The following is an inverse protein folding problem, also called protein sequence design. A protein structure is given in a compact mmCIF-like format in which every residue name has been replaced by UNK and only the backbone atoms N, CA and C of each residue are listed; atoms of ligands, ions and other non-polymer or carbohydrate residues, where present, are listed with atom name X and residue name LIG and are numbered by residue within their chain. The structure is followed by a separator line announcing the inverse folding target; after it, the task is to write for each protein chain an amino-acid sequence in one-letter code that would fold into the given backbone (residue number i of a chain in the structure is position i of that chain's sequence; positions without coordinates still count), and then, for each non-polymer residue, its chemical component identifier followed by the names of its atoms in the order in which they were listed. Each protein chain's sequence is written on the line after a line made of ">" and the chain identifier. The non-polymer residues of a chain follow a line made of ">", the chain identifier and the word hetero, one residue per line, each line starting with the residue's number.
data_IF_263193550868
#
_entry.id   IF_263193550868
#
_cell.length_a   1.000
_cell.length_b   1.000
_cell.length_c   1.000
_cell.angle_alpha   90.00
_cell.angle_beta   90.00
_cell.angle_gamma   90.00
#
_symmetry.space_group_name_H-M   'P 1'
#
loop_
_entity.id
_entity.type
_entity.pdbx_description
1 polymer ?
#
# COMPACT_ATOMS: atom_id res chain seq x y z
N UNK A 1 -21.60 19.10 -11.81
CA UNK A 1 -21.11 18.66 -10.48
C UNK A 1 -20.89 16.97 -10.86
N UNK A 2 -19.91 16.61 -10.78
CA UNK A 2 -19.26 14.92 -10.83
C UNK A 2 -19.80 14.33 -9.60
N UNK A 3 -20.28 13.40 -9.87
CA UNK A 3 -20.78 12.27 -8.75
C UNK A 3 -19.60 11.85 -7.82
N UNK A 4 -19.87 12.24 -6.63
CA UNK A 4 -19.37 12.14 -5.49
C UNK A 4 -19.23 10.86 -4.89
N UNK A 5 -18.27 9.92 -4.53
CA UNK A 5 -18.62 8.67 -3.71
C UNK A 5 -18.09 9.03 -2.50
N UNK A 6 -18.96 8.42 -1.90
CA UNK A 6 -18.66 8.77 -0.37
C UNK A 6 -19.69 7.72 0.56
N UNK A 7 -19.03 7.49 1.71
CA UNK A 7 -20.15 6.67 2.59
C UNK A 7 -21.24 7.01 3.00
N UNK A 8 -22.15 6.08 2.82
CA UNK A 8 -23.32 6.35 3.27
C UNK A 8 -24.00 6.52 5.02
N UNK A 9 -22.69 5.88 5.84
CA UNK A 9 -22.79 5.52 7.16
C UNK A 9 -21.74 6.28 8.09
N UNK A 10 -21.86 6.37 9.30
CA UNK A 10 -20.91 7.35 9.79
C UNK A 10 -19.59 6.48 9.96
N UNK A 11 -18.77 7.36 10.89
CA UNK A 11 -17.50 6.86 10.55
C UNK A 11 -16.91 5.32 12.39
N UNK A 12 -18.01 5.57 13.16
CA UNK A 12 -18.38 4.39 14.10
C UNK A 12 -19.36 3.33 14.13
N UNK A 13 -19.97 3.71 12.59
CA UNK A 13 -20.60 2.76 12.07
C UNK A 13 -19.69 1.72 11.22
N UNK A 14 -19.07 2.44 10.96
CA UNK A 14 -18.06 1.74 9.52
C UNK A 14 -17.12 0.98 10.51
N UNK A 15 -16.22 1.61 11.22
CA UNK A 15 -15.74 1.10 12.30
C UNK A 15 -15.77 -0.01 13.50
N UNK A 16 -17.16 -0.34 13.28
CA UNK A 16 -17.73 -1.23 13.92
C UNK A 16 -17.90 -2.24 12.78
N UNK A 17 -18.05 -2.24 11.82
CA UNK A 17 -18.46 -3.00 10.94
C UNK A 17 -17.00 -3.61 10.58
N UNK A 18 -16.09 -2.66 10.11
CA UNK A 18 -14.53 -3.15 10.10
C UNK A 18 -14.36 -3.96 11.21
N UNK A 19 -14.37 -3.90 12.67
CA UNK A 19 -13.74 -4.35 13.24
C UNK A 19 -14.33 -5.70 13.80
N UNK A 20 -15.81 -5.50 13.26
CA UNK A 20 -16.20 -7.04 12.97
C UNK A 20 -15.50 -8.11 11.77
N UNK A 21 -15.39 -7.45 10.79
CA UNK A 21 -15.00 -8.44 9.81
C UNK A 21 -12.86 -8.62 9.88
N UNK A 22 -12.91 -7.71 10.96
CA UNK A 22 -11.52 -8.37 10.93
C UNK A 22 -11.03 -9.46 11.99
N UNK A 23 -12.07 -9.47 12.89
CA UNK A 23 -11.74 -10.59 14.37
C UNK A 23 -12.77 -11.96 13.98
N UNK A 24 -13.25 -11.95 12.56
CA UNK A 24 -14.05 -12.85 11.27
C UNK A 24 -12.18 -13.49 10.76
N UNK A 25 -11.86 -12.51 9.88
CA UNK A 25 -10.71 -12.40 9.22
C UNK A 25 -9.77 -13.39 10.00
N UNK A 26 -9.46 -12.89 11.26
CA UNK A 26 -7.48 -12.62 11.97
C UNK A 26 -8.26 -12.88 13.39
N UNK A 27 -8.74 -14.47 13.34
CA UNK A 27 -9.04 -14.99 14.94
C UNK A 27 -8.21 -14.43 15.85
N UNK A 28 -6.87 -14.94 15.35
CA UNK A 28 -5.35 -14.72 15.57
C UNK A 28 -5.17 -13.45 16.47
N UNK A 29 -5.83 -12.32 15.82
CA UNK A 29 -5.58 -11.03 16.16
C UNK A 29 -6.82 -10.65 17.08
N UNK A 30 -7.59 -11.72 17.19
CA UNK A 30 -8.89 -11.31 18.62
C UNK A 30 -8.76 -10.45 19.56
N UNK A 31 -7.10 -11.20 20.78
CA UNK A 31 -6.79 -9.88 21.97
C UNK A 31 -6.54 -8.82 21.60
N UNK A 32 -5.82 -8.44 20.26
CA UNK A 32 -5.19 -7.19 20.01
C UNK A 32 -6.01 -6.36 19.45
N UNK A 33 -7.23 -7.11 18.87
CA UNK A 33 -8.59 -5.66 18.06
C UNK A 33 -9.24 -5.36 19.07
N UNK A 34 -9.58 -6.45 20.15
CA UNK A 34 -10.36 -5.83 21.43
C UNK A 34 -9.92 -4.74 22.44
N UNK A 35 -8.59 -5.30 22.36
CA UNK A 35 -7.87 -4.49 23.32
C UNK A 35 -6.21 -4.26 22.60
N UNK A 36 -6.41 -3.28 22.18
CA UNK A 36 -5.18 -2.50 21.34
C UNK A 36 -4.22 -2.39 22.82
N UNK A 37 -2.93 -2.94 22.13
CA UNK A 37 -2.16 -2.33 23.36
C UNK A 37 -0.96 -1.19 22.87
N UNK A 38 -0.78 -0.63 24.11
CA UNK A 38 -0.12 0.34 23.92
C UNK A 38 1.57 -0.27 24.16
N UNK A 39 2.62 0.55 23.25
CA UNK A 39 4.02 -0.08 23.15
C UNK A 39 4.53 0.06 24.62
N UNK A 40 4.35 -0.64 25.80
CA UNK A 40 4.88 -0.46 26.91
C UNK A 40 6.62 -1.04 26.66
N UNK A 41 7.69 -0.45 27.06
CA UNK A 41 8.95 -0.63 26.49
C UNK A 41 9.74 -1.75 27.07
N UNK A 42 8.86 -2.51 27.86
CA UNK A 42 9.70 -3.54 28.75
C UNK A 42 9.78 -5.01 28.30
N UNK A 43 8.77 -5.14 27.71
CA UNK A 43 8.76 -6.73 27.03
C UNK A 43 8.55 -6.48 25.17
N UNK A 44 9.37 -6.80 24.29
CA UNK A 44 9.43 -6.89 23.15
C UNK A 44 8.94 -8.11 22.76
N UNK A 45 7.57 -8.12 22.55
CA UNK A 45 7.02 -9.21 22.32
C UNK A 45 7.10 -10.01 20.86
N UNK A 46 7.22 -11.16 19.91
CA UNK A 46 7.02 -11.75 19.30
C UNK A 46 5.90 -10.92 18.67
N UNK A 47 5.05 -10.31 18.79
CA UNK A 47 3.42 -10.07 18.35
C UNK A 47 4.23 -8.44 17.99
N UNK A 48 5.44 -7.92 17.90
CA UNK A 48 5.75 -6.43 17.10
C UNK A 48 5.44 -6.70 15.65
N UNK A 49 4.97 -4.99 15.20
CA UNK A 49 5.29 -4.96 13.93
C UNK A 49 5.66 -3.65 13.23
N UNK A 50 6.39 -3.89 11.98
CA UNK A 50 6.59 -2.68 11.57
C UNK A 50 5.52 -2.20 10.04
N UNK A 51 5.07 -1.37 10.08
CA UNK A 51 4.52 -1.34 9.18
C UNK A 51 4.43 -0.07 8.27
N UNK A 52 4.79 -0.48 6.82
CA UNK A 52 5.25 0.39 5.66
C UNK A 52 4.50 0.38 4.48
N UNK A 53 3.83 1.49 3.99
CA UNK A 53 3.35 2.14 3.64
C UNK A 53 3.20 2.64 1.95
N UNK A 54 3.04 2.04 1.08
CA UNK A 54 3.33 2.72 -0.57
C UNK A 54 2.00 3.60 -0.74
N UNK A 55 1.61 4.84 -0.86
CA UNK A 55 0.86 5.73 -0.68
C UNK A 55 0.00 5.74 -2.16
N UNK A 56 0.82 5.33 -2.80
CA UNK A 56 0.43 5.60 -4.17
C UNK A 56 -0.30 4.29 -4.73
N UNK A 57 0.62 3.28 -4.56
CA UNK A 57 -0.15 2.05 -5.04
C UNK A 57 -1.62 1.49 -3.71
N UNK A 58 -1.07 1.98 -3.10
CA UNK A 58 -2.62 1.84 -2.21
C UNK A 58 -3.84 2.71 -2.54
N UNK A 59 -3.66 3.79 -2.53
CA UNK A 59 -4.57 4.58 -3.12
C UNK A 59 -5.15 4.62 -4.42
N UNK A 60 -4.10 4.38 -5.73
CA UNK A 60 -4.99 3.71 -6.54
C UNK A 60 -5.33 2.62 -6.85
N UNK A 61 -4.82 1.50 -6.10
CA UNK A 61 -5.49 0.21 -5.80
C UNK A 61 -7.07 0.31 -5.16
N UNK A 62 -6.99 1.25 -4.42
CA UNK A 62 -8.46 1.21 -3.83
C UNK A 62 -9.24 1.88 -4.77
N UNK A 63 -8.80 2.92 -5.47
CA UNK A 63 -9.57 3.95 -6.84
C UNK A 63 -10.65 3.52 -7.39
N UNK A 64 -8.86 2.13 -8.38
CA UNK A 64 -9.81 1.37 -9.13
C UNK A 64 -10.16 0.10 -8.78
N UNK A 65 -10.33 -0.58 -7.88
CA UNK A 65 -11.36 -0.84 -6.57
C UNK A 65 -12.97 -0.74 -6.46
N UNK A 66 -12.71 0.60 -5.84
CA UNK A 66 -14.24 1.17 -5.91
C UNK A 66 -14.84 1.63 -6.82
N UNK A 67 -14.00 1.98 -8.14
CA UNK A 67 -14.39 1.94 -9.20
C UNK A 67 -14.96 1.24 -10.46
N UNK A 68 -14.97 -0.20 -10.38
CA UNK A 68 -14.90 -1.78 -10.40
C UNK A 68 -16.04 -2.04 -10.22
N UNK A 69 -16.39 -1.91 -8.43
CA UNK A 69 -17.41 -2.47 -7.90
C UNK A 69 -18.82 -1.69 -8.28
N UNK A 70 -18.60 -0.63 -8.49
CA UNK A 70 -19.62 0.08 -8.59
C UNK A 70 -20.03 0.24 -10.29
N UNK A 71 -19.03 -0.41 -11.01
CA UNK A 71 -19.21 -0.05 -12.73
C UNK A 71 -18.86 1.10 -13.58
N UNK A 72 -18.17 1.95 -12.73
CA UNK A 72 -17.66 3.47 -13.45
C UNK A 72 -16.30 3.47 -13.60
N UNK A 73 -16.04 2.40 -14.02
CA UNK A 73 -14.62 2.42 -14.79
C UNK A 73 -14.29 3.37 -15.57
N UNK A 74 -15.27 3.43 -16.96
CA UNK A 74 -15.14 4.20 -17.91
C UNK A 74 -15.62 5.82 -17.56
N UNK A 75 -16.55 6.17 -16.03
CA UNK A 75 -17.26 7.45 -15.70
C UNK A 75 -15.70 8.47 -15.15
N UNK A 76 -16.20 9.69 -15.51
CA UNK A 76 -15.50 10.48 -14.83
C UNK A 76 -16.02 10.84 -13.39
N UNK A 77 -15.60 10.00 -12.44
CA UNK A 77 -16.25 10.92 -11.03
C UNK A 77 -15.23 10.98 -10.25
N UNK A 78 -15.71 12.12 -9.28
CA UNK A 78 -14.79 12.68 -8.22
C UNK A 78 -13.89 11.20 -7.62
N UNK A 79 -12.69 11.50 -7.11
CA UNK A 79 -11.67 10.44 -6.74
C UNK A 79 -12.44 10.04 -5.51
N UNK A 80 -12.46 8.91 -5.50
CA UNK A 80 -13.02 8.44 -3.67
C UNK A 80 -12.13 8.73 -2.93
N UNK A 81 -12.16 9.18 -1.30
CA UNK A 81 -11.32 9.47 -0.54
C UNK A 81 -11.33 8.56 0.28
N UNK A 82 -9.46 8.11 0.59
CA UNK A 82 -9.85 6.50 1.32
C UNK A 82 -9.01 7.21 2.78
N UNK A 83 -10.15 6.79 4.04
CA UNK A 83 -9.88 7.39 5.37
C UNK A 83 -8.77 6.16 5.42
N UNK A 84 -7.45 6.85 6.29
CA UNK A 84 -6.11 6.40 6.26
C UNK A 84 -6.23 5.64 7.63
N UNK A 85 -7.29 6.17 8.06
CA UNK A 85 -7.63 5.84 9.97
C UNK A 85 -8.11 4.15 9.87
N UNK A 86 -8.50 3.90 8.66
CA UNK A 86 -9.62 2.27 8.46
C UNK A 86 -8.61 1.91 8.06
N UNK A 87 -7.24 1.92 7.19
CA UNK A 87 -6.43 1.29 6.56
C UNK A 87 -5.63 0.81 7.42
N UNK A 88 -5.26 1.82 8.55
CA UNK A 88 -4.22 1.78 9.84
C UNK A 88 -4.82 0.44 10.28
N UNK A 89 -6.07 0.49 11.10
CA UNK A 89 -6.77 -0.48 11.35
C UNK A 89 -6.46 -1.93 11.13
N UNK A 90 -6.61 -2.13 9.81
CA UNK A 90 -6.71 -3.20 8.91
C UNK A 90 -4.59 -3.66 8.65
N UNK A 91 -3.95 -2.74 8.87
CA UNK A 91 -2.60 -3.15 8.44
C UNK A 91 -2.17 -3.79 10.32
N UNK A 92 -2.28 -2.73 11.23
CA UNK A 92 -2.10 -2.89 12.47
C UNK A 92 -2.95 -4.23 13.60
N UNK A 93 -4.26 -4.31 12.91
CA UNK A 93 -4.91 -5.26 14.06
C UNK A 93 -4.95 -4.95 15.35
N UNK A 94 -4.68 -3.90 16.27
CA UNK A 94 -3.93 -3.21 17.04
C UNK A 94 -2.68 -4.32 18.05
N UNK A 95 -2.42 -4.46 16.85
CA UNK A 95 -0.85 -4.83 17.47
C UNK A 95 -0.01 -3.81 17.56
N UNK A 96 1.06 -3.86 18.76
CA UNK A 96 2.19 -2.45 18.78
C UNK A 96 2.77 -2.55 17.82
N UNK A 97 2.41 -1.05 16.87
CA UNK A 97 3.65 -1.25 15.82
C UNK A 97 4.57 -0.15 16.33
N UNK A 98 6.40 -0.90 16.36
CA UNK A 98 7.07 -0.28 16.66
C UNK A 98 7.83 0.57 15.96
N UNK A 99 6.86 0.50 14.56
CA UNK A 99 7.30 1.07 13.26
C UNK A 99 6.61 1.84 12.58
N UNK A 100 5.93 2.69 12.02
CA UNK A 100 4.88 3.56 11.26
C UNK A 100 5.73 3.82 10.04
N UNK A 101 5.60 3.49 8.87
CA UNK A 101 6.09 4.41 7.38
C UNK A 101 5.41 4.47 6.59
N UNK A 102 4.54 5.69 5.95
CA UNK A 102 4.20 6.13 4.99
C UNK A 102 5.01 6.78 3.83
N UNK A 103 5.47 6.11 2.90
CA UNK A 103 6.05 7.26 1.28
C UNK A 103 5.10 6.77 0.70
N UNK A 104 5.09 8.35 -0.13
CA UNK A 104 4.27 8.87 -1.27
C UNK A 104 4.73 10.28 -2.41
N UNK A 105 4.23 10.16 -3.15
CA UNK A 105 4.39 11.65 -3.44
C UNK A 105 3.20 12.41 -4.06
N UNK A 106 3.55 13.93 -4.01
CA UNK A 106 3.23 15.37 -3.89
C UNK A 106 2.04 15.10 -5.31
N UNK A 107 0.89 15.44 -5.29
CA UNK A 107 0.58 16.55 -3.83
C UNK A 107 0.17 15.66 -2.36
N UNK A 108 0.45 16.90 -1.46
CA UNK A 108 0.14 16.17 -0.08
C UNK A 108 -1.41 15.65 0.31
N UNK A 109 -1.77 14.38 -0.16
CA UNK A 109 -3.26 14.03 0.07
C UNK A 109 -3.32 13.70 1.54
N UNK A 110 -5.03 13.80 1.62
CA UNK A 110 -5.59 13.57 2.92
C UNK A 110 -5.05 12.29 3.34
N UNK A 111 -4.82 11.22 2.86
CA UNK A 111 -4.28 10.62 3.29
C UNK A 111 -3.12 10.19 3.97
N UNK A 112 -2.05 10.95 3.78
CA UNK A 112 -1.07 11.75 3.98
C UNK A 112 -1.41 12.05 5.53
N UNK A 113 -1.82 13.22 5.35
CA UNK A 113 -2.20 13.83 6.68
C UNK A 113 -3.16 13.42 7.95
N UNK A 114 -4.11 12.64 7.59
CA UNK A 114 -4.20 11.17 8.51
C UNK A 114 -3.22 10.32 9.43
N UNK A 115 -2.44 10.04 8.29
CA UNK A 115 -0.98 9.10 8.68
C UNK A 115 -0.57 10.14 9.52
N UNK A 116 0.13 10.97 9.37
CA UNK A 116 0.81 12.12 10.07
C UNK A 116 0.41 11.97 11.65
N UNK A 117 -1.06 12.39 11.48
CA UNK A 117 -1.89 12.77 12.58
C UNK A 117 -1.70 11.55 13.78
N UNK A 118 -1.99 10.36 13.06
CA UNK A 118 -1.97 8.89 13.72
C UNK A 118 -0.33 8.70 14.39
N UNK A 119 0.56 9.40 13.70
CA UNK A 119 2.23 8.75 14.31
C UNK A 119 2.88 8.22 13.44
N UNK A 120 2.28 8.39 11.91
CA UNK A 120 3.18 7.08 10.58
C UNK A 120 4.66 8.74 10.50
N UNK A 121 5.36 8.35 10.21
CA UNK A 121 6.70 8.74 9.73
C UNK A 121 6.04 8.77 8.19
N UNK A 122 6.13 10.33 7.93
CA UNK A 122 5.71 10.22 6.38
C UNK A 122 6.38 11.19 5.38
N UNK A 123 7.36 10.57 4.99
CA UNK A 123 8.09 10.75 3.17
C UNK A 123 7.44 11.28 2.31
N UNK A 124 6.70 12.53 1.66
CA UNK A 124 6.76 13.02 0.68
C UNK A 124 7.49 13.31 -0.68
N UNK A 125 7.97 12.60 -1.62
CA UNK A 125 8.57 13.66 -2.72
C UNK A 125 7.92 14.36 -3.91
N UNK A 126 8.94 14.61 -4.35
CA UNK A 126 8.34 15.93 -5.37
C UNK A 126 8.60 14.42 -6.68
N UNK A 127 7.85 15.11 -7.69
CA UNK A 127 7.72 14.45 -8.85
C UNK A 127 8.33 15.15 -9.65
N UNK A 128 9.69 14.00 -10.51
CA UNK A 128 10.44 15.20 -11.26
C UNK A 128 9.87 14.81 -12.86
N UNK A 129 10.52 15.17 -13.47
CA UNK A 129 10.21 15.64 -15.08
C UNK A 129 10.78 14.57 -15.67
N UNK A 130 10.10 13.76 -16.34
CA UNK A 130 11.05 12.52 -17.38
C UNK A 130 10.56 12.98 -18.66
N UNK A 131 11.33 12.81 -19.78
CA UNK A 131 11.36 12.65 -20.72
C UNK A 131 10.96 10.91 -21.56
N UNK A 132 9.93 10.89 -21.56
CA UNK A 132 9.46 9.49 -22.43
C UNK A 132 9.84 9.31 -24.12
N UNK A 133 10.26 8.83 -24.64
CA UNK A 133 10.32 8.65 -26.06
C UNK A 133 8.99 7.85 -26.80
N UNK A 134 8.62 9.03 -27.84
CA UNK A 134 7.48 8.52 -28.14
C UNK A 134 7.74 7.36 -29.09
N UNK A 135 6.69 6.12 -28.24
CA UNK A 135 6.52 5.09 -28.95
C UNK A 135 5.35 4.61 -29.87
N UNK A 136 5.30 5.67 -31.05
CA UNK A 136 4.67 6.52 -32.31
C UNK A 136 4.06 4.81 -33.08
N UNK A 137 4.06 3.50 -32.40
CA UNK A 137 2.56 3.08 -33.20
C UNK A 137 1.24 3.93 -33.17
N UNK A 138 1.55 4.65 -34.51
CA UNK A 138 0.44 4.76 -35.09
C UNK A 138 0.31 4.37 -36.35
N UNK A 139 -0.68 3.89 -36.35
CA UNK A 139 -0.65 2.81 -38.08
C UNK A 139 -0.78 4.06 -39.32
N UNK A 140 0.74 3.75 -40.03
CA UNK A 140 0.91 4.44 -41.31
C UNK A 140 -0.05 4.83 -42.22
N UNK A 141 -0.67 6.15 -42.20
CA UNK A 141 -1.21 6.97 -42.96
C UNK A 141 -0.84 7.81 -43.32
N UNK A 142 -0.56 7.89 -44.80
CA UNK A 142 0.31 9.37 -45.68
C UNK A 142 0.14 10.52 -45.37
N UNK A 143 0.80 11.61 -45.62
CA UNK A 143 0.78 13.02 -45.64
C UNK A 143 1.92 14.17 -44.73
N UNK A 144 2.37 14.61 -45.45
CA UNK A 144 3.40 16.06 -45.00
C UNK A 144 4.17 15.89 -43.84
N UNK A 145 5.36 16.72 -44.40
CA UNK A 145 6.79 17.22 -43.62
C UNK A 145 6.12 17.50 -42.37
N UNK A 146 7.05 17.73 -41.68
CA UNK A 146 7.19 18.32 -39.83
C UNK A 146 7.22 18.06 -38.60
N UNK A 147 7.47 16.52 -38.73
CA UNK A 147 7.06 15.73 -37.56
C UNK A 147 8.30 16.15 -36.52
N UNK A 148 8.31 17.44 -36.02
CA UNK A 148 9.36 17.50 -34.62
C UNK A 148 8.12 16.52 -33.94
N UNK A 149 9.37 15.41 -33.16
CA UNK A 149 8.83 14.69 -32.16
C UNK A 149 8.60 15.29 -31.20
N UNK A 150 7.65 15.73 -30.54
CA UNK A 150 7.17 16.33 -29.82
C UNK A 150 7.54 15.35 -28.44
N UNK A 151 8.77 15.24 -27.80
CA UNK A 151 9.01 14.88 -26.36
C UNK A 151 8.09 14.94 -25.37
N UNK A 152 7.41 14.06 -25.32
CA UNK A 152 6.29 14.47 -24.32
C UNK A 152 6.71 14.15 -22.55
N UNK A 153 6.57 15.19 -22.06
CA UNK A 153 7.50 15.28 -20.53
C UNK A 153 6.44 15.01 -19.68
N UNK A 154 6.38 13.67 -18.76
CA UNK A 154 5.32 13.36 -17.67
C UNK A 154 5.90 13.80 -16.33
N UNK A 155 5.90 14.26 -15.54
CA UNK A 155 6.10 14.02 -14.11
C UNK A 155 5.43 13.18 -13.83
N UNK A 156 6.53 12.13 -13.29
CA UNK A 156 6.37 10.64 -12.81
C UNK A 156 6.88 10.73 -11.22
N UNK A 157 6.56 9.78 -10.44
CA UNK A 157 7.29 9.38 -8.82
C UNK A 157 8.34 9.02 -9.31
N UNK A 158 9.41 9.13 -8.47
CA UNK A 158 10.58 8.67 -8.34
C UNK A 158 11.17 8.70 -6.81
N UNK A 159 12.08 7.92 -6.56
CA UNK A 159 12.74 7.59 -5.34
C UNK A 159 12.07 7.02 -4.13
N UNK A 160 10.62 6.23 -4.48
CA UNK A 160 9.58 6.03 -3.43
C UNK A 160 9.60 4.61 -2.76
N UNK A 161 10.05 3.92 -4.30
CA UNK A 161 10.23 2.35 -3.65
C UNK A 161 11.67 2.97 -2.93
N UNK A 162 12.70 3.14 -3.29
CA UNK A 162 13.86 3.05 -2.51
C UNK A 162 13.84 3.67 -0.89
N UNK A 163 12.78 4.84 -0.85
CA UNK A 163 12.83 5.20 0.32
C UNK A 163 12.34 4.12 1.33
N UNK A 164 11.00 3.94 0.53
CA UNK A 164 10.80 2.19 1.15
C UNK A 164 11.63 0.81 1.16
N UNK A 165 12.73 0.98 0.98
CA UNK A 165 13.06 -0.23 1.01
C UNK A 165 14.55 0.51 1.95
N UNK A 166 14.95 1.35 1.94
CA UNK A 166 16.06 2.08 2.88
C UNK A 166 15.36 1.74 4.30
N UNK A 167 14.05 2.33 4.23
CA UNK A 167 13.06 2.40 5.92
C UNK A 167 12.99 0.76 6.09
N UNK A 168 12.56 0.00 5.37
CA UNK A 168 12.55 -1.92 5.67
C UNK A 168 13.89 -2.17 6.21
N UNK A 169 15.33 -1.98 5.58
CA UNK A 169 16.21 -2.37 5.80
C UNK A 169 17.06 -1.70 7.35
N UNK A 170 16.67 -0.10 7.49
CA UNK A 170 16.85 0.15 8.93
C UNK A 170 15.99 -0.94 9.93
N UNK A 171 14.70 -1.36 9.65
CA UNK A 171 14.01 -2.01 10.61
C UNK A 171 14.82 -3.03 11.01
N UNK A 172 15.56 -4.09 9.81
CA UNK A 172 15.92 -5.20 9.73
C UNK A 172 17.28 -5.46 10.31
N UNK A 173 17.52 -3.61 10.46
CA UNK A 173 18.99 -3.53 11.38
C UNK A 173 18.81 -2.95 12.71
N UNK A 174 17.77 -2.61 13.13
CA UNK A 174 18.09 -2.10 14.37
C UNK A 174 17.19 -2.86 15.27
N UNK A 175 16.27 -3.49 14.64
CA UNK A 175 15.23 -4.33 15.54
C UNK A 175 15.55 -5.92 15.58
N UNK A 176 15.02 -6.27 16.58
CA UNK A 176 14.57 -7.88 16.21
C UNK A 176 13.45 -8.64 15.41
N UNK A 177 13.92 -9.77 14.86
CA UNK A 177 12.92 -10.35 14.17
C UNK A 177 11.45 -10.19 14.56
N UNK A 178 10.59 -9.56 13.93
CA UNK A 178 8.99 -9.62 14.23
C UNK A 178 8.30 -9.29 13.13
N UNK A 179 7.05 -8.78 12.91
CA UNK A 179 6.56 -8.76 11.46
C UNK A 179 6.69 -7.70 10.44
N UNK A 180 7.42 -7.48 9.68
CA UNK A 180 6.94 -6.66 8.37
C UNK A 180 5.61 -6.79 7.88
N UNK A 181 4.68 -5.60 7.55
CA UNK A 181 3.43 -5.50 7.29
C UNK A 181 4.24 -4.31 6.03
N UNK A 182 3.63 -4.92 4.66
CA UNK A 182 3.96 -4.06 3.51
C UNK A 182 2.88 -3.72 3.04
N UNK A 183 2.38 -2.77 3.27
CA UNK A 183 1.37 -2.36 2.10
C UNK A 183 1.86 -1.46 0.69
N UNK A 184 2.01 -2.83 -0.28
CA UNK A 184 2.05 -2.53 -1.71
C UNK A 184 1.71 -3.64 -2.05
N UNK A 185 1.28 -3.69 -3.33
CA UNK A 185 1.37 -4.97 -4.95
C UNK A 185 2.18 -5.08 -5.33
N UNK A 186 2.93 -3.87 -5.59
CA UNK A 186 4.23 -4.14 -6.57
C UNK A 186 5.07 -4.59 -6.50
N UNK A 187 5.43 -5.50 -7.57
CA UNK A 187 6.29 -6.92 -7.22
C UNK A 187 7.61 -6.87 -8.29
N UNK A 188 7.90 -5.59 -8.76
CA UNK A 188 8.54 -5.03 -10.27
C UNK A 188 9.66 -4.90 -10.04
N UNK A 189 10.62 -5.43 -10.38
CA UNK A 189 12.14 -4.49 -9.88
C UNK A 189 11.95 -2.72 -10.48
N UNK A 190 12.22 -2.29 -9.54
CA UNK A 190 12.19 -0.91 -9.51
C UNK A 190 13.59 0.05 -10.35
N UNK A 191 13.51 1.18 -10.75
CA UNK A 191 13.98 1.64 -11.46
C UNK A 191 15.97 1.70 -10.72
N UNK A 192 15.59 1.27 -9.54
CA UNK A 192 16.90 1.73 -9.21
C UNK A 192 17.68 0.47 -7.88
N UNK A 193 16.35 -0.25 -8.16
CA UNK A 193 16.64 -1.48 -7.10
C UNK A 193 16.08 -2.86 -7.28
N UNK A 194 16.35 -4.03 -6.57
CA UNK A 194 15.77 -5.13 -7.25
C UNK A 194 14.41 -5.73 -7.01
N UNK A 195 13.68 -4.06 -6.63
CA UNK A 195 12.06 -4.31 -6.40
C UNK A 195 11.70 -4.63 -4.97
N UNK A 196 10.38 -4.63 -4.65
CA UNK A 196 9.80 -4.98 -3.15
C UNK A 196 10.34 -6.51 -3.34
N UNK A 197 9.79 -7.35 -3.75
CA UNK A 197 9.86 -8.89 -3.66
C UNK A 197 11.57 -9.14 -3.44
N UNK A 198 12.74 -8.41 -3.40
CA UNK A 198 13.99 -8.50 -2.83
C UNK A 198 14.02 -8.16 -1.45
N UNK A 199 13.35 -7.05 -1.31
CA UNK A 199 13.35 -6.12 0.19
C UNK A 199 12.07 -7.95 0.98
N UNK A 200 11.13 -8.10 0.38
CA UNK A 200 10.64 -9.61 1.35
C UNK A 200 11.59 -10.62 1.01
N UNK A 201 12.55 -11.01 0.48
CA UNK A 201 13.31 -12.11 0.84
C UNK A 201 14.33 -11.56 1.57
N UNK A 202 14.83 -10.65 1.44
CA UNK A 202 15.95 -10.19 2.64
C UNK A 202 15.23 -9.96 4.43
N UNK A 203 13.78 -9.97 4.24
CA UNK A 203 12.83 -10.48 5.68
C UNK A 203 13.21 -11.19 5.95
N UNK A 204 12.34 -12.23 5.06
CA UNK A 204 12.18 -14.03 5.40
C UNK A 204 13.66 -14.69 5.30
N UNK A 205 14.74 -14.34 4.54
CA UNK A 205 15.90 -14.55 5.27
C UNK A 205 16.44 -14.68 6.42
N UNK A 206 16.10 -13.17 6.95
CA UNK A 206 16.73 -12.85 8.50
C UNK A 206 15.51 -13.06 9.65
N UNK A 207 14.77 -14.38 8.87
CA UNK A 207 13.65 -14.70 9.91
C UNK A 207 12.68 -13.79 10.26
N UNK A 208 12.29 -12.67 9.60
CA UNK A 208 11.13 -12.00 9.94
C UNK A 208 10.12 -12.72 9.38
N UNK A 209 8.05 -12.33 9.84
CA UNK A 209 7.34 -12.70 9.17
C UNK A 209 6.98 -11.36 8.25
N UNK A 210 6.66 -11.70 7.03
CA UNK A 210 6.04 -10.70 6.22
C UNK A 210 4.33 -10.82 5.90
N UNK A 211 3.61 -10.06 6.25
CA UNK A 211 2.36 -9.67 5.31
C UNK A 211 1.88 -8.35 4.59
N UNK A 212 2.08 -9.23 3.04
CA UNK A 212 2.18 -8.29 2.03
C UNK A 212 0.57 -7.76 2.06
N UNK A 213 -0.01 -6.64 2.08
CA UNK A 213 -1.49 -6.33 2.02
C UNK A 213 -1.46 -5.02 0.64
N UNK A 214 -2.08 -5.45 -0.15
CA UNK A 214 -2.96 -5.17 -1.27
C UNK A 214 -4.14 -5.46 -1.81
N UNK A 215 -4.44 -4.69 -2.84
CA UNK A 215 -5.50 -5.05 -3.72
C UNK A 215 -5.29 -5.59 -4.39
N UNK A 216 -6.71 -6.84 -4.88
CA UNK A 216 -6.62 -8.10 -5.85
C UNK A 216 -5.29 -7.79 -7.25
N UNK A 217 -6.39 -6.49 -7.60
CA UNK A 217 -6.27 -6.23 -8.75
C UNK A 217 -4.96 -5.30 -9.39
N UNK A 218 -3.86 -4.61 -8.19
CA UNK A 218 -2.78 -4.21 -8.37
C UNK A 218 -1.64 -5.33 -7.86
N UNK A 219 -2.13 -6.50 -7.19
CA UNK A 219 -0.87 -7.72 -6.53
C UNK A 219 -0.21 -8.35 -7.75
N UNK A 220 0.96 -8.08 -8.01
CA UNK A 220 1.98 -9.30 -8.69
C UNK A 220 1.53 -10.33 -8.94
N UNK A 221 1.62 -11.01 -9.60
CA UNK A 221 1.69 -12.08 -9.61
C UNK A 221 2.93 -13.01 -9.02
N UNK A 222 3.97 -12.63 -8.54
CA UNK A 222 5.28 -13.09 -8.43
C UNK A 222 5.08 -13.78 -6.67
N UNK A 223 4.00 -12.46 -6.01
CA UNK A 223 3.40 -12.91 -4.71
C UNK A 223 2.57 -14.18 -4.69
N UNK A 224 2.00 -14.94 -5.77
CA UNK A 224 1.17 -16.04 -6.26
C UNK A 224 1.89 -16.83 -6.14
N UNK A 225 3.41 -16.62 -6.47
CA UNK A 225 4.33 -18.52 -6.83
C UNK A 225 4.07 -19.28 -5.32
N UNK A 226 3.91 -20.52 -6.35
CA UNK A 226 3.34 -21.37 -5.31
C UNK A 226 4.49 -22.26 -4.48
N UNK A 227 5.95 -22.29 -4.85
CA UNK A 227 7.46 -22.54 -4.60
C UNK A 227 7.46 -21.75 -3.26
N UNK A 228 7.98 -20.41 -4.08
CA UNK A 228 7.66 -19.35 -2.96
C UNK A 228 7.34 -19.53 -1.70
N UNK A 229 5.65 -19.42 -1.59
CA UNK A 229 5.07 -19.52 -0.71
C UNK A 229 5.17 -20.76 -0.03
N UNK A 230 5.19 -21.90 -0.40
CA UNK A 230 5.87 -23.51 0.00
C UNK A 230 6.49 -23.38 1.01
N UNK A 231 7.89 -22.83 0.46
CA UNK A 231 9.45 -22.22 1.17
C UNK A 231 9.10 -21.34 2.51
N UNK A 232 7.97 -20.65 1.93
CA UNK A 232 7.76 -19.59 3.77
C UNK A 232 6.41 -19.80 4.57
N UNK A 233 5.94 -20.86 4.23
CA UNK A 233 4.39 -21.29 4.61
C UNK A 233 4.85 -20.79 6.21
N UNK A 234 3.57 -20.00 6.89
CA UNK A 234 3.82 -19.63 8.16
C UNK A 234 4.43 -18.50 8.29
N UNK A 235 5.39 -18.20 7.44
CA UNK A 235 6.14 -16.68 7.67
C UNK A 235 5.48 -15.71 6.67
N UNK A 236 5.43 -15.87 5.55
CA UNK A 236 4.90 -15.30 4.16
C UNK A 236 3.42 -15.00 4.63
N UNK A 237 2.61 -14.19 4.21
CA UNK A 237 1.31 -14.51 4.12
C UNK A 237 0.75 -12.80 3.36
N UNK A 238 -0.27 -12.93 2.07
CA UNK A 238 -0.97 -12.00 1.34
C UNK A 238 -2.58 -12.03 2.20
N UNK A 239 -2.70 -10.53 2.40
CA UNK A 239 -3.97 -9.72 2.78
C UNK A 239 -4.24 -9.04 1.67
N UNK A 240 -5.42 -9.50 1.34
CA UNK A 240 -6.06 -8.89 0.39
C UNK A 240 -6.84 -7.83 0.71
N UNK A 241 -7.04 -6.39 0.39
CA UNK A 241 -8.09 -5.35 0.76
C UNK A 241 -9.23 -5.32 0.27
N UNK A 242 -10.00 -6.03 -0.56
CA UNK A 242 -11.11 -6.07 -1.37
C UNK A 242 -12.05 -6.15 -0.62
N UNK A 243 -11.74 -6.74 0.49
CA UNK A 243 -13.07 -7.09 1.65
C UNK A 243 -13.02 -6.13 2.67
N UNK A 244 -12.67 -4.96 2.28
CA UNK A 244 -12.47 -3.78 3.25
C UNK A 244 -12.64 -2.95 2.76
N UNK A 245 -13.02 -2.26 1.05
CA UNK A 245 -12.66 -1.51 0.34
C UNK A 245 -14.02 -0.19 0.54
N UNK A 246 -15.02 -0.55 1.02
CA UNK A 246 -16.26 0.01 1.55
C UNK A 246 -16.03 0.70 2.74
N UNK A 247 -15.27 -0.41 3.90
CA UNK A 247 -15.02 -0.24 4.89
C UNK A 247 -14.29 1.39 4.90
N UNK A 248 -13.01 1.42 4.26
CA UNK A 248 -12.24 2.67 4.01
C UNK A 248 -13.03 3.68 3.42
N UNK A 249 -14.27 3.63 2.68
CA UNK A 249 -14.56 5.05 2.11
C UNK A 249 -14.49 6.17 2.72
N UNK A 250 -14.26 6.99 2.66
CA UNK A 250 -14.60 8.44 3.70
C UNK A 250 -15.34 8.92 3.35
#
# INVERSE_FOLDING_TARGET
>A
KKPVIKSSISWEQRKSVLVQKLLNQFPDNKSTILKPSRSDSTQRQSNDIHVFVDNSNISIGFIDHIKASRGLKTVNISRPVLSFRALSLILERGRPAVRRVLVGSAPFTREMIEAKEIGYETSVLERVEKDRPDNGQRSASSGSDTAANKIRRRKVEQGVDEILHMKICESLLDHNPSTVVLASGDGNIAEYSPGFFKAIERCLDRNWRVEVVAFKNSLNSVYRNKEFRKKWKGKFRVILLDDFAEDMLS
#
